data_IF_289697560182
#
_entry.id   IF_289697560182
#
_cell.length_a   1.000
_cell.length_b   1.000
_cell.length_c   1.000
_cell.angle_alpha   90.00
_cell.angle_beta   90.00
_cell.angle_gamma   90.00
#
_symmetry.space_group_name_H-M   'P 1'
#
loop_
_entity.id
_entity.type
_entity.pdbx_description
1 polymer ?
#
# COMPACT_ATOMS: atom_id res chain seq x y z
N UNK A 1 -22.91 19.26 0.77
CA UNK A 1 -22.25 18.52 1.20
C UNK A 1 -23.41 16.86 1.00
N UNK A 2 -23.66 16.38 -0.22
CA UNK A 2 -24.20 15.02 0.33
C UNK A 2 -23.79 14.23 1.07
N UNK A 3 -24.52 13.57 1.74
CA UNK A 3 -23.87 13.10 3.27
C UNK A 3 -23.15 11.30 2.65
N UNK A 4 -22.25 11.30 2.27
CA UNK A 4 -21.54 9.56 2.38
C UNK A 4 -21.97 8.79 2.92
N UNK A 5 -23.15 8.18 2.40
CA UNK A 5 -24.01 7.17 2.55
C UNK A 5 -23.37 5.91 3.32
N UNK A 6 -23.34 5.70 4.47
CA UNK A 6 -22.18 4.83 5.29
C UNK A 6 -23.37 3.31 4.51
N UNK A 7 -22.78 2.29 3.94
CA UNK A 7 -22.94 1.10 3.24
C UNK A 7 -23.42 0.70 2.06
N UNK A 8 -22.18 1.67 1.07
CA UNK A 8 -22.97 1.64 -0.32
C UNK A 8 -22.28 1.04 -1.05
N UNK A 9 -20.95 1.23 -0.41
CA UNK A 9 -19.47 0.55 -1.61
C UNK A 9 -19.44 -0.95 -1.09
N UNK A 10 -19.14 -1.67 -2.61
CA UNK A 10 -18.40 -3.13 -2.58
C UNK A 10 -17.47 -3.05 -2.47
N UNK A 11 -16.46 -4.14 -1.81
CA UNK A 11 -15.17 -4.24 -2.26
C UNK A 11 -15.09 -5.31 -3.25
N UNK A 12 -15.77 -6.19 -4.24
CA UNK A 12 -15.77 -6.53 -5.37
C UNK A 12 -15.04 -5.81 -6.59
N UNK A 13 -15.85 -4.53 -6.79
CA UNK A 13 -15.33 -4.06 -7.86
C UNK A 13 -14.12 -3.50 -7.41
N UNK A 14 -13.85 -3.26 -6.40
CA UNK A 14 -12.20 -3.05 -6.49
C UNK A 14 -11.01 -4.33 -6.77
N UNK A 15 -11.70 -5.26 -5.93
CA UNK A 15 -10.94 -6.44 -6.53
C UNK A 15 -10.99 -7.00 -7.69
N UNK A 16 -11.95 -6.81 -8.43
CA UNK A 16 -12.18 -7.20 -9.70
C UNK A 16 -11.39 -6.34 -10.52
N UNK A 17 -11.08 -5.25 -10.34
CA UNK A 17 -10.50 -4.17 -11.14
C UNK A 17 -8.69 -4.34 -11.21
N UNK A 18 -8.37 -4.38 -9.73
CA UNK A 18 -6.69 -4.41 -9.43
C UNK A 18 -6.38 -5.91 -9.87
N UNK A 19 -6.91 -6.84 -9.72
CA UNK A 19 -6.74 -8.08 -10.17
C UNK A 19 -6.99 -8.79 -11.64
N UNK A 20 -7.49 -7.80 -12.65
CA UNK A 20 -8.11 -7.97 -13.86
C UNK A 20 -6.46 -7.88 -14.66
N UNK A 21 -6.28 -9.23 -15.12
CA UNK A 21 -5.31 -9.19 -15.63
C UNK A 21 -4.85 -7.97 -16.73
N UNK A 22 -5.53 -7.17 -17.19
CA UNK A 22 -5.50 -6.24 -17.99
C UNK A 22 -4.19 -5.48 -17.53
N UNK A 23 -5.04 -5.11 -16.32
CA UNK A 23 -4.13 -4.09 -15.66
C UNK A 23 -2.48 -4.78 -15.06
N UNK A 24 -2.27 -5.93 -14.76
CA UNK A 24 -1.07 -6.56 -14.30
C UNK A 24 0.62 -5.94 -14.32
N UNK A 25 0.45 -5.18 -15.41
CA UNK A 25 1.74 -4.41 -15.89
C UNK A 25 1.21 -3.04 -15.14
N UNK A 26 0.56 -2.34 -14.89
CA UNK A 26 -0.08 -1.05 -14.39
C UNK A 26 0.28 -0.59 -12.89
N UNK A 27 0.09 -2.45 -12.06
CA UNK A 27 -0.18 -1.66 -11.13
C UNK A 27 1.28 -1.15 -10.21
N UNK A 28 1.96 -1.16 -10.83
CA UNK A 28 3.35 -0.85 -10.36
C UNK A 28 4.40 0.07 -11.23
N UNK A 29 3.48 0.71 -12.37
CA UNK A 29 3.68 1.66 -12.98
C UNK A 29 3.36 3.07 -12.84
N UNK A 30 3.66 4.07 -13.64
CA UNK A 30 3.30 5.32 -13.67
C UNK A 30 2.17 5.59 -14.78
N UNK A 31 1.15 5.68 -15.02
CA UNK A 31 0.40 5.39 -15.90
C UNK A 31 -1.12 6.65 -15.76
N UNK A 32 -0.62 7.24 -16.81
CA UNK A 32 -1.90 8.54 -16.40
C UNK A 32 -3.53 8.14 -16.70
N UNK A 33 -3.36 7.30 -17.61
CA UNK A 33 -4.70 6.58 -18.07
C UNK A 33 -5.32 5.77 -16.95
N UNK A 34 -4.49 4.92 -15.76
CA UNK A 34 -4.74 3.60 -15.26
C UNK A 34 -5.36 4.80 -13.98
N UNK A 35 -4.48 5.69 -13.49
CA UNK A 35 -4.77 6.88 -12.45
C UNK A 35 -6.02 7.10 -12.69
N UNK A 36 -6.53 8.15 -13.76
CA UNK A 36 -7.95 8.46 -14.19
C UNK A 36 -8.67 7.43 -14.13
N UNK A 37 -8.48 6.35 -14.46
CA UNK A 37 -9.54 5.01 -14.18
C UNK A 37 -9.66 4.59 -13.01
N UNK A 38 -8.95 4.80 -11.82
CA UNK A 38 -9.01 4.87 -10.27
C UNK A 38 -9.77 5.89 -10.00
N UNK A 39 -9.33 6.67 -10.45
CA UNK A 39 -10.30 8.52 -10.25
C UNK A 39 -11.67 7.70 -10.35
N UNK A 40 -12.04 7.57 -11.80
CA UNK A 40 -13.57 7.99 -12.11
C UNK A 40 -14.44 6.83 -11.77
N UNK A 41 -13.76 5.64 -10.93
CA UNK A 41 -14.70 4.89 -11.01
C UNK A 41 -14.24 4.33 -9.07
N UNK A 42 -13.63 4.77 -8.45
CA UNK A 42 -13.11 4.72 -6.97
C UNK A 42 -12.70 5.92 -5.70
N UNK A 43 -12.37 7.18 -6.59
CA UNK A 43 -12.38 8.11 -5.67
C UNK A 43 -13.36 8.79 -4.53
N UNK A 44 -14.47 8.10 -4.74
CA UNK A 44 -15.31 8.24 -3.61
C UNK A 44 -15.27 6.95 -2.55
N UNK A 45 -14.87 5.55 -2.87
CA UNK A 45 -14.66 4.68 -1.72
C UNK A 45 -13.25 5.04 -1.35
N UNK A 46 -12.37 5.46 -2.05
CA UNK A 46 -11.15 6.29 -1.30
C UNK A 46 -11.36 7.28 -0.40
N UNK A 47 -12.43 8.17 -0.55
CA UNK A 47 -12.41 9.38 0.13
C UNK A 47 -13.53 8.52 1.33
N UNK A 48 -14.13 7.43 1.36
CA UNK A 48 -15.02 7.24 2.23
C UNK A 48 -14.19 6.24 3.08
N UNK A 49 -12.83 5.58 2.15
CA UNK A 49 -11.76 4.71 3.33
C UNK A 49 -11.18 6.00 4.08
N UNK A 50 -10.47 6.89 3.76
CA UNK A 50 -9.67 8.10 4.27
C UNK A 50 -10.19 8.46 5.64
N UNK A 51 -12.07 8.27 5.65
CA UNK A 51 -12.79 8.60 6.43
C UNK A 51 -13.08 7.41 7.74
N UNK A 52 -12.66 6.09 6.97
CA UNK A 52 -12.96 4.92 7.87
C UNK A 52 -14.39 3.75 7.89
N UNK A 53 -15.28 4.98 7.04
CA UNK A 53 -16.47 4.39 6.60
C UNK A 53 -17.21 2.76 5.74
N UNK A 54 -15.34 2.32 5.77
CA UNK A 54 -15.76 0.95 5.00
C UNK A 54 -15.10 0.07 6.49
N UNK A 55 -15.37 0.24 7.06
CA UNK A 55 -15.51 -0.64 8.63
C UNK A 55 -15.99 -1.83 8.17
N UNK A 56 -17.27 -2.36 7.40
CA UNK A 56 -17.99 -3.19 7.47
C UNK A 56 -17.08 -4.33 6.29
N UNK A 57 -16.50 -3.39 5.44
CA UNK A 57 -15.67 -4.99 4.89
C UNK A 57 -14.54 -5.79 5.71
N UNK A 58 -14.55 -4.86 7.24
CA UNK A 58 -13.06 -5.53 7.68
C UNK A 58 -13.65 -6.72 8.16
N UNK A 59 -14.89 -7.31 8.00
CA UNK A 59 -15.64 -8.46 8.86
C UNK A 59 -15.15 -9.73 8.26
N UNK A 60 -14.81 -9.52 6.48
CA UNK A 60 -13.90 -10.62 5.69
C UNK A 60 -12.80 -10.37 5.11
N UNK A 61 -12.35 -11.61 4.72
CA UNK A 61 -10.86 -11.81 4.50
C UNK A 61 -10.63 -10.92 3.14
N UNK A 62 -11.38 -11.14 1.65
CA UNK A 62 -11.32 -10.22 0.98
C UNK A 62 -11.97 -8.44 0.73
N UNK A 63 -12.41 -8.35 2.26
CA UNK A 63 -13.22 -6.79 2.35
C UNK A 63 -11.92 -6.63 2.91
N UNK A 64 -11.06 -6.57 3.34
CA UNK A 64 -10.20 -6.28 4.68
C UNK A 64 -8.81 -5.71 3.05
N UNK A 65 -8.60 -7.11 2.28
CA UNK A 65 -7.81 -6.98 1.26
C UNK A 65 -8.21 -5.40 0.17
N UNK A 66 -9.19 -5.47 -0.22
CA UNK A 66 -9.65 -4.43 -0.70
C UNK A 66 -9.75 -3.25 -0.42
N UNK A 67 -9.72 -3.02 1.11
CA UNK A 67 -9.96 -2.15 1.84
C UNK A 67 -7.84 -1.87 1.90
N UNK A 68 -7.09 -2.40 1.95
CA UNK A 68 -5.43 -2.47 1.46
C UNK A 68 -5.17 -1.51 0.31
N UNK A 69 -5.90 -2.49 -0.64
CA UNK A 69 -5.60 -1.62 -1.86
C UNK A 69 -6.17 0.11 -2.04
N UNK A 70 -7.48 -0.14 -1.23
CA UNK A 70 -7.84 1.25 -1.93
C UNK A 70 -6.82 2.41 -1.16
N UNK A 71 -6.49 2.09 0.49
CA UNK A 71 -5.75 3.13 1.53
C UNK A 71 -4.33 3.06 1.18
N UNK A 72 -3.67 1.95 0.55
CA UNK A 72 -2.36 1.90 0.22
C UNK A 72 -2.39 2.13 -1.18
N UNK A 73 -2.87 1.17 -1.95
CA UNK A 73 -2.33 1.24 -3.41
C UNK A 73 -2.87 2.82 -4.27
N UNK A 74 -4.61 2.91 -4.17
CA UNK A 74 -5.35 3.85 -4.62
C UNK A 74 -4.71 5.24 -4.33
N UNK A 75 -4.22 4.94 -3.03
CA UNK A 75 -3.88 6.57 -2.38
C UNK A 75 -2.38 7.08 -3.22
N UNK A 76 -1.48 5.91 -3.46
CA UNK A 76 -0.34 6.27 -4.41
C UNK A 76 -0.71 6.30 -5.83
N UNK A 77 -1.71 5.93 -6.49
CA UNK A 77 -2.18 6.64 -7.71
C UNK A 77 -3.14 7.97 -7.60
N UNK A 78 -3.70 8.11 -6.71
CA UNK A 78 -4.29 9.32 -6.94
C UNK A 78 -3.84 10.46 -6.08
N UNK A 79 -2.65 10.25 -5.72
CA UNK A 79 -2.00 11.07 -5.19
C UNK A 79 -1.17 11.63 -5.51
N UNK A 80 -0.28 10.83 -7.06
CA UNK A 80 1.04 11.42 -6.93
C UNK A 80 1.49 12.34 -6.81
N UNK A 81 2.33 12.82 -6.23
CA UNK A 81 3.46 13.99 -5.79
C UNK A 81 2.69 14.67 -4.64
N UNK A 82 2.14 14.27 -3.95
CA UNK A 82 1.19 14.85 -2.79
C UNK A 82 1.29 14.10 -1.16
N UNK A 83 1.48 14.58 -0.16
CA UNK A 83 1.50 13.86 0.93
C UNK A 83 0.28 13.16 1.04
N UNK A 84 -0.93 13.35 0.71
CA UNK A 84 -2.04 12.59 0.85
C UNK A 84 -1.30 11.21 0.40
N UNK A 85 -0.55 11.07 -0.30
CA UNK A 85 -0.57 9.61 -1.20
C UNK A 85 0.15 8.43 -0.05
N UNK A 86 0.62 9.06 1.15
CA UNK A 86 1.23 8.37 2.35
C UNK A 86 0.06 8.42 3.85
N UNK A 87 -0.81 9.33 3.39
CA UNK A 87 -1.89 9.76 4.64
C UNK A 87 -2.17 8.27 5.68
N UNK A 88 -2.64 7.60 4.11
CA UNK A 88 -3.23 6.34 5.17
C UNK A 88 -2.50 5.17 5.29
N UNK A 89 -1.27 5.09 5.35
CA UNK A 89 -0.28 4.04 4.86
C UNK A 89 -0.44 3.22 7.01
N UNK A 90 -0.65 4.59 7.85
CA UNK A 90 -1.12 3.69 9.17
C UNK A 90 -1.93 3.05 9.59
N UNK A 91 -2.98 3.06 8.78
CA UNK A 91 -4.37 2.57 8.80
C UNK A 91 -4.31 1.16 7.88
N UNK A 92 -3.71 1.47 6.77
CA UNK A 92 -3.23 0.21 5.89
C UNK A 92 -2.63 -0.62 6.39
N UNK A 93 -2.12 -0.23 7.26
CA UNK A 93 -0.32 -1.08 8.05
C UNK A 93 -1.17 -2.12 9.02
N UNK A 94 -2.31 -1.62 9.92
CA UNK A 94 -3.12 -2.06 10.95
C UNK A 94 -3.70 -3.00 10.30
N UNK A 95 -4.53 -2.83 9.12
CA UNK A 95 -5.26 -3.80 8.42
C UNK A 95 -4.80 -5.04 7.81
N UNK A 96 -3.40 -4.69 6.99
CA UNK A 96 -1.92 -5.82 7.02
C UNK A 96 -1.94 -6.35 8.30
N UNK A 97 -1.62 -6.16 9.35
CA UNK A 97 -1.39 -7.00 10.76
C UNK A 97 -2.51 -7.93 11.16
N UNK A 98 -4.09 -7.09 10.68
CA UNK A 98 -5.10 -7.75 10.99
C UNK A 98 -5.28 -9.05 9.81
N UNK A 99 -4.83 -8.62 8.85
CA UNK A 99 -5.48 -9.79 7.74
C UNK A 99 -4.35 -11.21 7.81
N UNK A 100 -3.14 -10.77 8.37
CA UNK A 100 -2.31 -12.19 8.78
C UNK A 100 -2.51 -13.09 9.35
N UNK A 101 -3.45 -12.31 10.24
CA UNK A 101 -4.10 -13.29 11.70
C UNK A 101 -5.24 -14.09 11.31
N UNK A 102 -5.85 -13.66 9.98
CA UNK A 102 -7.69 -14.27 9.69
C UNK A 102 -7.04 -15.64 9.03
N UNK A 103 -7.62 -16.85 9.76
CA UNK A 103 -7.57 -18.22 9.63
C UNK A 103 -7.44 -18.51 8.45
N UNK A 104 -8.11 -17.73 7.23
CA UNK A 104 -7.77 -18.34 5.82
C UNK A 104 -6.84 -17.50 4.63
N UNK A 105 -6.11 -16.55 5.48
CA UNK A 105 -5.18 -15.77 4.66
C UNK A 105 -4.64 -16.97 4.22
N UNK A 106 -4.42 -17.90 4.26
CA UNK A 106 -3.51 -19.14 3.76
C UNK A 106 -4.39 -19.35 2.12
N UNK A 107 -5.18 -19.07 1.83
CA UNK A 107 -6.05 -19.33 1.11
C UNK A 107 -6.46 -18.25 -0.23
N UNK A 108 -5.65 -17.03 0.11
CA UNK A 108 -4.98 -16.10 -1.07
C UNK A 108 -4.30 -16.85 -1.94
N UNK A 109 -4.45 -15.96 -2.98
CA UNK A 109 -3.10 -16.34 -4.31
C UNK A 109 -1.88 -15.39 -4.17
N UNK A 110 -0.41 -15.91 -4.65
CA UNK A 110 0.29 -15.29 -4.29
C UNK A 110 0.30 -13.77 -4.49
N UNK A 111 -0.53 -13.27 -5.03
CA UNK A 111 -0.33 -11.73 -5.55
C UNK A 111 -1.43 -11.36 -4.74
N UNK A 112 -2.59 -11.65 -3.89
CA UNK A 112 -3.34 -11.31 -3.23
C UNK A 112 -2.41 -10.75 -1.79
N UNK A 113 -1.47 -11.89 -1.82
CA UNK A 113 -0.80 -11.89 -0.64
C UNK A 113 0.56 -11.14 -0.57
N UNK A 114 0.82 -10.57 -1.50
CA UNK A 114 2.08 -9.44 -2.07
C UNK A 114 0.78 -8.16 -1.34
N UNK A 115 0.01 -7.91 -2.26
CA UNK A 115 -0.83 -6.61 -2.04
C UNK A 115 -1.32 -6.43 -0.49
N UNK A 116 -1.49 -8.11 -0.05
CA UNK A 116 -1.51 -7.77 1.54
C UNK A 116 -0.93 -7.40 2.39
N UNK A 117 0.47 -7.49 2.41
CA UNK A 117 1.76 -7.02 2.87
C UNK A 117 2.17 -6.17 2.89
N UNK A 118 2.20 -5.31 1.22
CA UNK A 118 3.15 -4.07 1.14
C UNK A 118 2.46 -3.21 2.09
N UNK A 119 1.67 -3.16 2.95
CA UNK A 119 1.64 -2.12 4.24
C UNK A 119 2.84 -1.98 4.92
N UNK A 120 3.28 -3.32 5.48
CA UNK A 120 4.41 -3.62 6.02
C UNK A 120 6.17 -3.12 5.10
N UNK A 121 5.84 -3.71 3.88
CA UNK A 121 7.12 -2.36 3.27
C UNK A 121 6.96 -1.06 3.36
N UNK A 122 5.69 -0.47 3.24
CA UNK A 122 5.60 0.79 3.26
C UNK A 122 5.41 1.81 4.66
N UNK A 123 6.19 0.81 5.87
CA UNK A 123 5.93 1.24 6.89
C UNK A 123 7.54 2.05 7.02
N UNK A 124 7.39 3.29 7.92
CA UNK A 124 9.16 3.54 8.06
C UNK A 124 9.53 3.47 9.30
N UNK A 125 9.14 1.76 9.89
CA UNK A 125 9.76 1.26 11.02
C UNK A 125 10.84 0.23 10.92
N UNK A 126 12.02 0.33 11.39
CA UNK A 126 12.87 -1.07 11.44
C UNK A 126 11.99 -1.85 11.75
N UNK A 127 11.42 -1.86 12.84
CA UNK A 127 10.72 -3.15 14.13
C UNK A 127 9.69 -4.13 12.95
N UNK A 128 8.58 -3.30 12.10
CA UNK A 128 8.03 -3.62 11.67
C UNK A 128 8.90 -4.29 10.15
N UNK A 129 9.83 -3.98 9.55
CA UNK A 129 10.50 -5.10 8.87
C UNK A 129 11.25 -6.05 9.71
N UNK A 130 11.77 -5.51 10.55
CA UNK A 130 12.46 -7.28 11.18
C UNK A 130 11.50 -7.94 11.72
N UNK A 131 10.55 -8.11 12.10
CA UNK A 131 9.61 -8.79 13.24
C UNK A 131 8.25 -9.28 12.13
N UNK A 132 8.22 -8.89 10.99
CA UNK A 132 6.75 -8.98 10.39
C UNK A 132 6.78 -8.94 8.73
N UNK A 133 7.71 -7.95 8.28
CA UNK A 133 7.19 -7.22 7.01
C UNK A 133 8.53 -8.40 6.53
N UNK A 134 9.80 -9.07 6.70
CA UNK A 134 10.75 -9.74 5.97
C UNK A 134 10.35 -11.40 6.24
N UNK A 135 10.52 -11.65 7.24
CA UNK A 135 9.69 -13.09 7.46
C UNK A 135 8.61 -13.45 6.90
N UNK A 136 7.00 -12.41 6.56
CA UNK A 136 6.15 -12.61 5.63
C UNK A 136 6.27 -13.28 4.95
N UNK A 137 7.29 -11.84 3.71
CA UNK A 137 7.49 -11.69 2.37
C UNK A 137 8.39 -13.15 2.16
N UNK A 138 9.34 -13.51 2.68
CA UNK A 138 10.29 -14.95 2.10
C UNK A 138 8.69 -16.02 2.67
N UNK A 139 7.95 -16.28 3.09
CA UNK A 139 7.22 -16.92 3.59
C UNK A 139 5.55 -17.48 2.56
N UNK A 140 5.48 -16.20 1.91
CA UNK A 140 4.25 -15.91 1.67
C UNK A 140 4.47 -15.45 0.45
N UNK A 141 5.55 -14.45 -0.25
CA UNK A 141 6.09 -14.02 -1.58
C UNK A 141 6.65 -14.77 -2.67
N UNK A 142 7.11 -14.62 -3.89
CA UNK A 142 7.77 -15.22 -4.95
C UNK A 142 9.65 -14.40 -4.22
N UNK A 143 10.22 -14.66 -4.89
CA UNK A 143 11.90 -14.25 -4.41
C UNK A 143 12.03 -12.54 -5.22
N UNK A 144 11.21 -12.57 -6.32
CA UNK A 144 10.73 -11.11 -6.53
C UNK A 144 10.82 -9.85 -6.06
N UNK A 145 9.41 -10.50 -5.44
CA UNK A 145 8.89 -9.52 -4.48
C UNK A 145 10.10 -9.59 -2.67
N UNK A 146 9.77 -10.57 -2.59
CA UNK A 146 11.16 -10.82 -1.46
C UNK A 146 12.22 -9.70 -1.56
N UNK A 147 12.61 -9.52 -2.86
CA UNK A 147 14.03 -9.14 -2.99
C UNK A 147 13.59 -7.44 -2.83
N UNK A 148 12.39 -6.80 -2.97
CA UNK A 148 12.30 -5.62 -2.86
C UNK A 148 12.05 -5.50 -1.50
N UNK A 149 11.40 -6.20 -0.58
CA UNK A 149 10.97 -6.20 0.62
C UNK A 149 12.91 -6.03 1.49
N UNK A 150 13.73 -6.43 0.97
CA UNK A 150 15.00 -6.47 1.61
C UNK A 150 15.74 -5.00 1.07
N UNK A 151 15.32 -4.74 -0.23
CA UNK A 151 15.43 -3.20 -0.34
C UNK A 151 15.40 -2.19 0.57
N UNK A 152 13.76 -2.13 0.46
CA UNK A 152 13.37 -1.24 1.53
C UNK A 152 13.56 -1.38 2.83
N UNK A 153 13.81 -2.54 3.19
CA UNK A 153 14.49 -3.03 4.69
C UNK A 153 15.76 -2.47 4.78
N UNK A 154 16.67 -2.06 4.23
CA UNK A 154 17.91 -1.46 3.90
C UNK A 154 18.07 0.07 4.34
N UNK A 155 16.68 0.46 3.44
CA UNK A 155 16.33 1.99 3.85
C UNK A 155 16.10 2.29 4.73
N UNK A 156 15.18 1.63 5.65
CA UNK A 156 14.74 2.01 6.78
C UNK A 156 16.22 1.83 7.96
N UNK A 157 16.21 0.34 7.86
CA UNK A 157 17.64 0.45 8.80
C UNK A 157 18.96 1.44 8.86
N UNK A 158 18.99 2.03 7.38
CA UNK A 158 20.44 3.18 7.30
C UNK A 158 19.65 4.59 7.96
N UNK A 159 18.73 4.24 7.35
CA UNK A 159 17.14 6.11 7.99
C UNK A 159 16.64 6.34 8.75
N UNK A 160 15.81 5.08 8.79
CA UNK A 160 14.96 5.25 10.06
C UNK A 160 13.42 5.41 9.37
N UNK A 161 13.20 5.81 8.29
CA UNK A 161 12.77 6.74 7.05
C UNK A 161 12.49 6.29 5.83
N UNK A 162 11.87 6.80 4.86
CA UNK A 162 12.00 6.94 3.50
C UNK A 162 12.36 7.86 3.39
N UNK A 163 14.27 8.29 2.45
CA UNK A 163 14.36 9.77 2.06
C UNK A 163 13.78 10.37 1.36
N UNK A 164 12.94 9.66 -0.03
CA UNK A 164 12.10 10.36 -1.15
C UNK A 164 11.05 10.94 -0.80
N UNK A 165 10.82 10.56 0.69
CA UNK A 165 8.90 11.28 0.76
C UNK A 165 9.48 12.34 1.59
N UNK A 166 10.90 12.45 1.77
CA UNK A 166 10.70 14.06 2.50
C UNK A 166 10.47 15.54 2.18
N UNK A 167 11.25 15.59 0.59
CA UNK A 167 10.22 16.48 -0.14
C UNK A 167 8.85 16.92 0.74
N UNK A 168 8.09 15.93 -0.08
CA UNK A 168 6.33 15.74 -0.14
C UNK A 168 5.84 15.57 1.48
N UNK A 169 6.31 15.27 2.08
CA UNK A 169 6.13 15.60 3.69
C UNK A 169 6.25 16.79 4.44
N UNK A 170 7.45 17.47 3.74
CA UNK A 170 7.78 18.80 4.27
C UNK A 170 8.71 18.48 5.18
N UNK A 171 9.57 17.43 4.93
CA UNK A 171 10.36 17.18 6.30
C UNK A 171 12.30 17.43 5.34
N UNK A 172 13.44 18.10 6.18
CA UNK A 172 14.47 18.41 5.78
C UNK A 172 15.16 16.92 5.89
N UNK A 173 15.96 17.00 4.52
CA UNK A 173 16.81 15.78 4.32
C UNK A 173 18.35 16.11 4.95
N UNK A 174 19.18 15.16 5.35
CA UNK A 174 20.16 14.93 5.83
C UNK A 174 21.15 15.07 4.30
N UNK A 175 22.55 15.40 4.89
CA UNK A 175 23.68 15.38 3.90
C UNK A 175 23.53 14.48 3.49
N UNK A 176 23.27 12.70 4.10
CA UNK A 176 23.19 11.39 3.65
C UNK A 176 22.35 11.13 3.01
N UNK A 177 21.13 11.91 3.22
CA UNK A 177 19.71 11.26 2.46
C UNK A 177 19.88 12.08 1.19
N UNK A 178 20.27 13.12 1.17
CA UNK A 178 20.63 13.99 -0.51
C UNK A 178 21.66 13.26 -1.10
N UNK A 179 23.07 12.85 -0.45
CA UNK A 179 23.77 11.88 -1.39
C UNK A 179 23.00 10.55 -1.57
N UNK A 180 22.54 10.03 -0.53
CA UNK A 180 21.43 8.55 -1.32
C UNK A 180 20.07 8.82 -2.31
N UNK A 181 19.93 10.23 -2.43
CA UNK A 181 19.03 10.49 -3.50
C UNK A 181 19.50 10.09 -4.55
N UNK A 182 21.06 10.34 -5.16
CA UNK A 182 21.48 10.15 -6.48
C UNK A 182 21.86 9.04 -6.38
N UNK A 183 21.84 8.23 -5.73
CA UNK A 183 22.02 6.27 -5.90
C UNK A 183 20.74 5.62 -6.87
N UNK A 184 21.20 4.93 -8.19
CA UNK A 184 20.33 3.67 -8.09
C UNK A 184 19.46 3.02 -7.30
N UNK A 185 17.78 2.85 -6.94
CA UNK A 185 17.36 2.27 -6.01
C UNK A 185 17.09 3.42 -4.89
N UNK A 186 17.05 4.53 -5.11
CA UNK A 186 16.91 5.15 -3.56
C UNK A 186 15.68 5.77 -3.87
N UNK A 187 14.86 5.55 -4.25
CA UNK A 187 12.68 5.50 -4.23
C UNK A 187 12.38 4.02 -5.25
N UNK A 188 11.40 3.76 -4.26
CA UNK A 188 10.79 2.52 -5.07
C UNK A 188 9.19 3.22 -5.04
#
# INVERSE_FOLDING_TARGET
MEELSVGTYSPKPVLDFWFDPANEELLFAKNDAFDQAIRDQFYEVWEAGCQGLLYPWRSTLYGRLAEIIVLDQFSRNLMRGDARAFAQDPMALILSQEIIKHPEFRYLTPQEKAFALLPLEHSESAGIHERLAEPLFKAYTDDFTYDYELKHKVIIDRFGRYPHRNEILGRPSTIEEIAFLQEPNSSF
#
